data_IF_030977055653
#
_entry.id   IF_030977055653
#
_cell.length_a   1.000
_cell.length_b   1.000
_cell.length_c   1.000
_cell.angle_alpha   90.00
_cell.angle_beta   90.00
_cell.angle_gamma   90.00
#
_symmetry.space_group_name_H-M   'P 1'
#
loop_
_entity.id
_entity.type
_entity.pdbx_description
1 polymer ?
#
# COMPACT_ATOMS: atom_id res chain seq x y z
N UNK A 1 19.61 -2.46 -14.87
CA UNK A 1 20.24 -1.73 -14.00
C UNK A 1 19.87 -1.74 -12.37
N UNK A 2 20.70 -2.08 -11.43
CA UNK A 2 20.04 -2.45 -10.11
C UNK A 2 19.07 -1.35 -9.27
N UNK A 3 18.62 -2.03 -8.58
CA UNK A 3 17.36 -0.98 -8.07
C UNK A 3 17.61 -1.55 -6.65
N UNK A 4 17.04 -0.75 -5.70
CA UNK A 4 17.03 -0.94 -4.58
C UNK A 4 15.81 -0.67 -3.82
N UNK A 5 15.14 -1.94 -2.91
CA UNK A 5 14.43 -2.10 -2.51
C UNK A 5 13.94 -2.11 -1.18
N UNK A 6 13.11 -1.44 -0.46
CA UNK A 6 12.22 -1.94 0.55
C UNK A 6 11.17 -2.70 0.57
N UNK A 7 11.05 -3.85 1.25
CA UNK A 7 9.60 -4.48 1.40
C UNK A 7 9.21 -4.31 2.76
N UNK A 8 8.23 -3.70 2.89
CA UNK A 8 7.38 -4.05 3.93
C UNK A 8 6.72 -5.48 4.22
N UNK A 9 6.51 -5.73 5.43
CA UNK A 9 5.20 -6.82 5.90
C UNK A 9 5.02 -7.20 7.34
N UNK A 10 3.50 -7.63 7.87
CA UNK A 10 3.40 -7.49 9.11
C UNK A 10 3.63 -8.72 9.78
N UNK A 11 3.00 -10.17 8.99
CA UNK A 11 2.90 -11.33 9.52
C UNK A 11 3.64 -12.28 8.99
N UNK A 12 3.69 -12.11 7.32
CA UNK A 12 4.28 -12.79 6.48
C UNK A 12 5.79 -12.94 6.41
N UNK A 13 6.61 -13.16 7.99
CA UNK A 13 8.15 -13.27 7.24
C UNK A 13 8.76 -13.92 6.30
N UNK A 14 8.31 -15.34 6.34
CA UNK A 14 8.91 -16.29 5.27
C UNK A 14 8.45 -15.56 3.59
N UNK A 15 7.15 -15.27 3.60
CA UNK A 15 7.26 -14.77 2.52
C UNK A 15 8.27 -14.21 1.73
N UNK A 16 8.53 -12.79 2.80
CA UNK A 16 8.63 -11.92 2.24
C UNK A 16 10.48 -12.17 2.23
N UNK A 17 10.81 -13.33 2.92
CA UNK A 17 12.76 -13.70 2.81
C UNK A 17 12.52 -14.44 1.90
N UNK A 18 11.41 -15.22 1.44
CA UNK A 18 11.41 -15.77 0.09
C UNK A 18 11.36 -14.61 -1.22
N UNK A 19 10.57 -13.98 -1.19
CA UNK A 19 10.83 -12.69 -2.16
C UNK A 19 12.08 -12.25 -2.25
N UNK A 20 12.49 -11.96 -1.23
CA UNK A 20 14.21 -11.12 -1.07
C UNK A 20 14.75 -11.94 -1.67
N UNK A 21 14.60 -13.21 -1.50
CA UNK A 21 16.05 -14.26 -1.94
C UNK A 21 15.55 -13.76 -3.27
N UNK A 22 14.47 -14.18 -4.09
CA UNK A 22 14.48 -14.44 -5.85
C UNK A 22 14.37 -12.82 -6.28
N UNK A 23 14.10 -11.99 -5.72
CA UNK A 23 14.76 -10.36 -5.99
C UNK A 23 16.18 -10.01 -6.28
N UNK A 24 16.66 -10.46 -4.81
CA UNK A 24 18.11 -10.22 -4.78
C UNK A 24 19.14 -10.34 -5.98
N UNK A 25 19.51 -9.48 -6.77
CA UNK A 25 20.98 -10.06 -7.51
C UNK A 25 22.29 -9.41 -7.50
N UNK A 26 23.23 -9.78 -8.06
CA UNK A 26 24.45 -8.31 -7.73
C UNK A 26 24.24 -6.73 -7.72
N UNK A 27 23.65 -6.66 -8.79
CA UNK A 27 22.76 -5.43 -8.85
C UNK A 27 21.53 -4.65 -8.47
N UNK A 28 20.68 -5.36 -7.71
CA UNK A 28 19.48 -5.14 -6.90
C UNK A 28 19.51 -5.88 -5.23
N UNK A 29 19.88 -4.70 -4.17
CA UNK A 29 19.51 -5.05 -2.45
C UNK A 29 18.34 -4.59 -2.42
N UNK A 30 17.53 -5.75 -1.50
CA UNK A 30 16.39 -5.95 -1.23
C UNK A 30 16.49 -5.80 0.58
N UNK A 31 15.53 -4.79 0.97
CA UNK A 31 15.87 -4.89 2.47
C UNK A 31 14.22 -5.00 2.95
N UNK A 32 14.23 -5.33 4.19
CA UNK A 32 12.84 -6.00 4.81
C UNK A 32 12.68 -5.20 6.04
N UNK A 33 11.89 -4.62 6.13
CA UNK A 33 11.22 -4.22 7.06
C UNK A 33 9.84 -4.45 7.94
N UNK A 34 9.80 -4.63 9.46
CA UNK A 34 8.28 -5.23 9.81
C UNK A 34 7.38 -4.27 10.68
N UNK A 35 6.17 -4.23 10.54
CA UNK A 35 5.11 -3.11 11.25
C UNK A 35 3.86 -3.67 10.92
N UNK A 36 3.15 -2.92 11.67
CA UNK A 36 1.77 -3.16 11.17
C UNK A 36 0.89 -1.60 10.93
N UNK A 37 0.35 -1.72 9.87
CA UNK A 37 0.14 -0.22 9.17
C UNK A 37 -1.12 0.74 9.99
N UNK A 38 -1.48 -0.17 10.78
CA UNK A 38 -2.95 0.10 11.29
C UNK A 38 -2.06 0.95 12.95
N UNK A 39 -0.76 0.28 12.87
CA UNK A 39 -0.05 1.49 14.24
C UNK A 39 1.11 2.69 13.92
N UNK A 40 0.78 3.61 14.07
CA UNK A 40 1.58 4.69 13.96
C UNK A 40 2.74 4.80 13.94
N UNK A 41 3.02 4.28 15.23
CA UNK A 41 4.57 4.41 15.63
C UNK A 41 5.13 3.05 14.27
N UNK A 42 4.71 2.12 14.45
CA UNK A 42 5.30 1.16 13.27
C UNK A 42 5.33 1.58 11.74
N UNK A 43 4.37 2.65 11.53
CA UNK A 43 4.68 3.60 10.26
C UNK A 43 5.40 4.25 10.21
N UNK A 44 6.19 5.17 11.33
CA UNK A 44 6.81 6.12 11.31
C UNK A 44 8.12 5.37 11.13
N UNK A 45 8.45 3.88 12.05
CA UNK A 45 9.67 3.15 12.12
C UNK A 45 10.07 2.50 10.33
N UNK A 46 8.94 2.23 10.14
CA UNK A 46 8.96 1.81 8.24
C UNK A 46 9.47 3.10 7.54
N UNK A 47 9.49 3.82 7.82
CA UNK A 47 9.54 5.35 6.89
C UNK A 47 11.34 5.65 7.19
N UNK A 48 11.13 5.75 8.80
CA UNK A 48 12.87 5.37 9.42
C UNK A 48 13.46 4.68 8.40
N UNK A 49 13.22 3.31 8.40
CA UNK A 49 13.93 2.43 8.30
C UNK A 49 13.97 2.52 6.50
N UNK A 50 12.90 2.90 5.51
CA UNK A 50 13.25 3.30 3.94
C UNK A 50 14.58 4.20 4.02
N UNK A 51 14.53 5.50 4.99
CA UNK A 51 14.91 6.85 4.39
C UNK A 51 16.64 6.43 5.16
N UNK A 52 16.65 5.20 5.64
CA UNK A 52 18.07 5.05 6.06
C UNK A 52 18.50 3.78 4.79
N UNK A 53 18.09 3.36 3.99
CA UNK A 53 18.20 2.32 3.41
C UNK A 53 18.50 2.76 1.98
N UNK A 54 17.39 3.80 1.34
CA UNK A 54 17.36 4.28 0.19
C UNK A 54 17.39 5.83 0.47
N UNK A 55 18.44 6.66 -0.44
CA UNK A 55 19.36 7.97 -0.60
C UNK A 55 17.83 8.87 -1.19
N UNK A 56 17.07 7.85 -2.26
CA UNK A 56 15.92 8.85 -2.48
C UNK A 56 14.96 7.57 -2.99
N UNK A 57 13.52 8.67 -3.25
CA UNK A 57 12.53 7.91 -3.29
C UNK A 57 12.59 7.76 -5.06
N UNK A 58 12.15 6.87 -5.80
CA UNK A 58 11.43 6.81 -7.14
C UNK A 58 10.16 6.08 -7.57
N UNK A 59 9.80 5.12 -6.16
CA UNK A 59 8.66 4.55 -6.44
C UNK A 59 8.03 4.11 -5.48
N UNK A 60 6.76 4.37 -4.99
CA UNK A 60 5.96 3.97 -4.20
C UNK A 60 4.80 3.04 -4.34
N UNK A 61 4.87 2.04 -3.71
CA UNK A 61 3.81 0.94 -3.88
C UNK A 61 2.66 0.71 -2.61
N UNK A 62 1.38 1.38 -2.76
CA UNK A 62 0.78 1.09 -1.61
C UNK A 62 -0.36 -0.36 -1.97
N UNK A 63 0.65 -1.42 -1.67
CA UNK A 63 -0.22 -2.77 -1.95
C UNK A 63 -0.71 -3.42 -0.49
N UNK A 64 -0.25 -3.21 0.53
CA UNK A 64 -0.39 -3.62 1.92
C UNK A 64 -2.34 -3.47 2.02
N UNK A 65 -3.09 -4.26 2.45
CA UNK A 65 -4.37 -4.28 2.51
C UNK A 65 -5.19 -5.08 3.53
N UNK A 66 -5.71 -4.61 4.24
CA UNK A 66 -6.99 -5.36 5.23
C UNK A 66 -7.72 -6.03 4.70
N UNK A 67 -8.43 -6.70 4.82
CA UNK A 67 -9.34 -7.21 3.67
C UNK A 67 -10.45 -8.49 4.59
N UNK A 68 -11.41 -7.45 5.46
CA UNK A 68 -11.95 -8.86 6.22
C UNK A 68 -13.38 -8.33 5.83
N UNK A 69 -14.40 -9.41 6.14
CA UNK A 69 -15.79 -9.25 5.73
C UNK A 69 -16.77 -8.77 6.59
N UNK A 70 -17.43 -7.40 6.58
CA UNK A 70 -18.56 -7.11 7.72
C UNK A 70 -19.67 -6.72 6.27
N UNK A 71 -21.00 -5.83 7.13
CA UNK A 71 -21.81 -5.23 6.85
C UNK A 71 -22.06 -4.05 7.56
N UNK A 72 -22.95 -2.92 7.01
CA UNK A 72 -23.47 -1.69 8.21
C UNK A 72 -23.93 -2.01 9.14
N UNK A 73 -24.41 -3.38 9.28
CA UNK A 73 -26.17 -3.19 10.16
C UNK A 73 -24.62 -4.27 11.79
N UNK A 74 -23.05 -4.66 10.90
CA UNK A 74 -22.75 -5.49 12.23
C UNK A 74 -21.01 -5.22 11.78
N UNK A 75 -20.80 -4.41 11.34
CA UNK A 75 -19.39 -3.58 11.39
C UNK A 75 -19.09 -3.96 12.67
N UNK A 76 -17.41 -4.05 13.51
CA UNK A 76 -17.24 -3.95 14.38
C UNK A 76 -16.65 -2.59 14.30
N UNK A 77 -16.30 -1.61 14.91
CA UNK A 77 -15.58 -0.17 15.46
C UNK A 77 -13.95 -0.61 15.07
N UNK A 78 -13.73 -1.41 16.19
CA UNK A 78 -11.81 -1.93 16.12
C UNK A 78 -11.43 -2.35 14.05
N UNK A 79 -12.34 -3.12 13.79
CA UNK A 79 -12.15 -3.56 12.29
C UNK A 79 -11.95 -2.59 11.20
N UNK A 80 -13.27 -1.49 11.08
CA UNK A 80 -13.34 -0.58 10.87
C UNK A 80 -12.54 0.71 10.66
N UNK A 81 -11.94 0.52 12.13
CA UNK A 81 -10.52 1.76 12.45
C UNK A 81 -9.16 1.10 11.69
N UNK A 82 -9.29 -0.27 11.73
CA UNK A 82 -7.75 -0.96 11.17
C UNK A 82 -7.63 -0.84 9.92
N UNK A 83 -9.13 -0.89 9.48
CA UNK A 83 -9.36 -0.73 7.51
C UNK A 83 -9.13 0.29 6.88
N UNK A 84 -9.96 1.61 8.03
CA UNK A 84 -9.36 2.89 7.62
C UNK A 84 -8.04 3.20 7.70
N UNK A 85 -7.28 2.78 8.91
CA UNK A 85 -5.60 3.07 9.28
C UNK A 85 -4.55 2.54 8.10
N UNK A 86 -4.95 0.80 7.67
CA UNK A 86 -4.08 0.58 7.32
C UNK A 86 -4.28 0.83 5.36
N UNK A 87 -5.33 0.82 5.33
CA UNK A 87 -5.62 1.01 3.88
C UNK A 87 -5.98 2.35 2.96
N UNK A 88 -6.23 3.21 3.98
CA UNK A 88 -6.67 4.92 3.55
C UNK A 88 -5.17 5.62 4.02
N UNK A 89 -5.26 5.89 5.55
CA UNK A 89 -4.25 6.66 6.44
C UNK A 89 -2.91 6.88 5.95
N UNK A 90 -2.71 5.14 6.46
CA UNK A 90 -1.13 4.67 5.71
C UNK A 90 -0.72 5.02 4.61
N UNK A 91 -1.11 4.75 3.64
CA UNK A 91 -1.14 5.12 2.38
C UNK A 91 -0.42 7.11 1.76
N UNK A 92 -1.84 7.63 2.84
CA UNK A 92 -1.76 9.06 2.73
C UNK A 92 -0.41 9.53 2.96
N UNK A 93 0.15 8.79 4.47
CA UNK A 93 1.33 9.58 5.29
C UNK A 93 2.61 8.47 4.44
N UNK A 94 2.54 8.03 3.88
CA UNK A 94 3.53 7.08 3.15
C UNK A 94 3.74 7.69 2.06
N UNK A 95 2.62 8.46 1.02
CA UNK A 95 2.91 9.06 -0.06
C UNK A 95 3.81 11.19 0.23
N UNK A 96 3.19 11.63 1.39
CA UNK A 96 3.35 12.48 1.88
C UNK A 96 5.15 12.38 2.63
N UNK A 97 5.38 11.33 3.03
CA UNK A 97 7.19 11.19 2.85
C UNK A 97 7.67 11.06 1.94
N UNK A 98 7.15 10.25 0.69
CA UNK A 98 7.81 10.10 -0.27
C UNK A 98 8.14 11.54 -1.33
N UNK A 99 6.64 11.82 -1.34
CA UNK A 99 6.73 13.22 -1.76
C UNK A 99 8.30 14.34 -1.41
N UNK A 100 8.49 14.32 0.12
CA UNK A 100 9.44 15.19 0.62
C UNK A 100 11.02 14.43 0.11
N UNK A 101 10.97 12.66 -0.45
CA UNK A 101 12.28 12.54 -0.59
C UNK A 101 12.65 11.97 -1.48
N UNK A 102 12.28 12.66 -2.86
CA UNK A 102 12.49 12.80 -4.26
C UNK A 102 13.73 13.77 -4.76
N UNK A 103 14.77 12.77 -6.15
CA UNK A 103 15.65 13.63 -6.21
C UNK A 103 14.70 14.64 -8.01
N UNK A 104 14.23 13.43 -8.55
CA UNK A 104 13.90 13.60 -9.90
C UNK A 104 12.58 14.14 -9.89
N UNK A 105 12.08 14.52 -11.52
CA UNK A 105 10.49 14.51 -11.83
C UNK A 105 9.75 13.47 -12.54
N UNK A 106 10.39 12.08 -12.56
CA UNK A 106 10.22 11.31 -12.63
C UNK A 106 9.43 10.64 -11.86
N UNK A 107 9.26 10.33 -10.84
CA UNK A 107 8.82 9.99 -9.74
C UNK A 107 7.15 8.89 -9.40
N UNK A 108 7.10 8.15 -9.15
CA UNK A 108 5.50 7.10 -9.40
C UNK A 108 4.93 6.66 -7.51
N UNK A 109 3.63 6.99 -7.64
CA UNK A 109 2.82 6.60 -6.33
C UNK A 109 2.31 5.69 -7.39
N UNK A 110 2.29 4.22 -6.82
CA UNK A 110 1.20 3.46 -6.80
C UNK A 110 0.24 2.99 -6.29
N UNK A 111 -1.09 3.15 -6.23
CA UNK A 111 -2.03 2.93 -5.09
C UNK A 111 -2.53 1.27 -5.62
N UNK A 112 -2.34 0.53 -5.11
CA UNK A 112 -3.71 -1.19 -5.10
C UNK A 112 -4.85 -0.58 -4.83
N UNK A 113 -5.74 -0.39 -5.52
CA UNK A 113 -7.06 -0.16 -5.32
C UNK A 113 -7.73 -1.27 -4.91
N UNK A 114 -9.06 -1.62 -5.85
CA UNK A 114 -9.96 -2.99 -5.96
C UNK A 114 -11.14 -2.49 -6.77
N UNK A 115 -11.70 -3.30 -8.02
CA UNK A 115 -12.37 -3.27 -8.44
C UNK A 115 -14.10 -2.61 -7.43
N UNK A 116 -13.88 -2.81 -6.32
CA UNK A 116 -15.39 -3.02 -5.88
C UNK A 116 -15.41 -1.16 -5.50
N UNK A 117 -14.76 -0.05 -5.79
CA UNK A 117 -14.91 1.05 -5.67
C UNK A 117 -16.05 1.45 -6.87
N UNK A 118 -15.59 0.47 -8.12
CA UNK A 118 -16.55 0.43 -9.25
C UNK A 118 -17.85 -0.50 -9.20
N UNK A 119 -18.11 -1.40 -8.53
CA UNK A 119 -19.28 -2.16 -8.25
C UNK A 119 -19.29 -2.81 -6.85
N UNK A 120 -20.30 -1.98 -6.23
CA UNK A 120 -20.56 -2.15 -4.95
C UNK A 120 -21.28 -3.13 -4.67
N UNK A 121 -21.22 -3.96 -3.34
CA UNK A 121 -22.05 -4.69 -2.97
C UNK A 121 -22.39 -4.18 -1.24
N UNK A 122 -23.21 -5.12 -0.47
CA UNK A 122 -23.34 -4.78 0.61
C UNK A 122 -22.40 -5.24 1.62
N UNK A 123 -21.50 -5.97 0.97
CA UNK A 123 -20.33 -7.06 1.89
C UNK A 123 -19.64 -6.29 1.95
N UNK A 124 -17.97 -6.37 2.66
CA UNK A 124 -16.94 -5.72 2.91
C UNK A 124 -16.75 -4.37 2.99
N UNK A 125 -18.07 -3.95 3.83
CA UNK A 125 -18.22 -2.67 3.90
C UNK A 125 -17.17 -1.83 4.23
N UNK A 126 -16.43 -2.16 5.50
CA UNK A 126 -15.81 -1.37 5.80
C UNK A 126 -14.26 -1.20 4.47
N UNK A 127 -14.30 -2.59 4.58
CA UNK A 127 -12.70 -2.22 3.24
C UNK A 127 -13.13 -1.82 2.08
N UNK A 128 -14.75 -1.55 1.74
CA UNK A 128 -14.89 -0.77 0.18
C UNK A 128 -15.08 0.63 0.41
N UNK A 129 -15.24 1.17 1.49
CA UNK A 129 -15.22 2.64 2.06
C UNK A 129 -13.77 2.79 2.39
N UNK A 130 -12.83 2.00 2.38
CA UNK A 130 -11.24 2.54 2.92
C UNK A 130 -10.69 2.61 1.39
N UNK A 131 -11.22 1.59 0.42
CA UNK A 131 -11.01 1.75 -1.22
C UNK A 131 -11.00 2.50 -1.68
N UNK A 132 -12.61 3.46 -1.62
CA UNK A 132 -12.97 4.33 -2.11
C UNK A 132 -12.36 5.94 -1.75
N UNK A 133 -12.04 5.48 -0.83
CA UNK A 133 -10.89 6.86 0.45
C UNK A 133 -9.76 6.64 -0.87
N UNK A 134 -9.32 5.17 -0.94
CA UNK A 134 -7.76 5.32 -1.32
C UNK A 134 -8.04 5.77 -3.04
N UNK A 135 -8.94 5.61 -3.72
CA UNK A 135 -9.17 5.55 -4.78
C UNK A 135 -9.37 7.42 -5.22
N UNK A 136 -10.10 8.61 -3.88
CA UNK A 136 -9.97 9.24 -4.21
C UNK A 136 -8.72 10.27 -3.72
N UNK A 137 -7.91 9.71 -2.79
CA UNK A 137 -6.73 10.01 -2.31
C UNK A 137 -5.85 10.14 -3.48
N UNK A 138 -5.79 8.96 -4.43
CA UNK A 138 -5.15 8.91 -5.74
C UNK A 138 -5.25 10.11 -6.54
N UNK A 139 -6.69 10.19 -6.57
CA UNK A 139 -6.51 11.71 -8.22
C UNK A 139 -6.48 12.72 -7.10
N UNK A 140 -6.88 13.40 -6.13
CA UNK A 140 -6.43 14.09 -5.21
C UNK A 140 -5.02 14.79 -5.10
N UNK A 141 -4.10 13.04 -4.88
CA UNK A 141 -2.61 13.26 -4.75
C UNK A 141 -1.94 13.67 -5.68
N UNK A 142 -2.73 13.08 -6.95
CA UNK A 142 -2.32 12.88 -8.46
C UNK A 142 -2.10 14.66 -8.83
N UNK A 143 -3.50 15.71 -8.63
CA UNK A 143 -3.49 16.81 -8.62
C UNK A 143 -2.68 17.51 -8.00
N UNK A 144 -2.37 17.20 -6.61
CA UNK A 144 -1.49 18.02 -5.74
C UNK A 144 0.41 18.03 -6.06
N UNK A 145 0.57 16.61 -6.62
CA UNK A 145 1.84 16.49 -7.16
C UNK A 145 2.35 16.53 -8.31
N UNK A 146 1.28 16.53 -9.25
CA UNK A 146 2.08 17.08 -10.08
C UNK A 146 2.30 18.08 -10.49
N UNK A 147 3.71 18.75 -11.61
CA UNK A 147 3.93 17.72 -12.51
C UNK A 147 4.85 16.54 -12.18
N UNK A 148 5.72 16.55 -10.77
CA UNK A 148 6.78 16.29 -10.46
C UNK A 148 6.69 14.83 -9.85
N UNK A 149 5.59 14.68 -9.33
CA UNK A 149 4.79 13.06 -9.26
C UNK A 149 3.86 12.87 -9.54
N UNK A 150 3.84 11.28 -10.96
CA UNK A 150 2.53 10.41 -11.27
C UNK A 150 1.92 9.98 -10.03
N UNK A 151 0.76 10.10 -9.61
CA UNK A 151 -0.11 9.25 -8.52
C UNK A 151 -1.01 8.15 -9.55
N UNK A 152 -0.75 6.97 -9.62
CA UNK A 152 -1.53 5.99 -10.66
C UNK A 152 -2.63 5.16 -9.52
N UNK A 153 -3.83 4.37 -9.99
CA UNK A 153 -4.42 3.63 -8.92
C UNK A 153 -4.09 2.38 -10.33
N UNK A 154 -4.43 1.05 -9.55
CA UNK A 154 -4.26 -0.13 -10.37
C UNK A 154 -5.77 -1.01 -9.54
N UNK A 155 -7.00 -1.02 -10.15
CA UNK A 155 -7.95 -1.91 -9.62
C UNK A 155 -8.24 -3.09 -10.09
N UNK A 156 -7.44 -4.37 -9.22
CA UNK A 156 -7.35 -5.25 -9.70
C UNK A 156 -8.94 -6.17 -9.51
N UNK A 157 -9.54 -6.63 -10.54
CA UNK A 157 -10.40 -8.03 -10.41
C UNK A 157 -10.12 -9.32 -9.85
N UNK A 158 -10.50 -10.28 -10.09
CA UNK A 158 -10.35 -11.50 -9.43
C UNK A 158 -9.25 -11.90 -10.44
N UNK A 159 -8.29 -11.67 -10.13
CA UNK A 159 -6.88 -12.12 -11.39
C UNK A 159 -6.46 -13.45 -10.93
N UNK A 160 -6.39 -14.00 -9.48
CA UNK A 160 -5.64 -15.42 -8.84
C UNK A 160 -6.79 -15.95 -8.53
N UNK A 161 -7.04 -17.15 -8.31
CA UNK A 161 -8.20 -18.17 -7.91
C UNK A 161 -7.58 -18.06 -6.42
N UNK A 162 -8.34 -17.78 -5.66
CA UNK A 162 -8.33 -17.76 -3.84
C UNK A 162 -9.70 -19.04 -3.10
N UNK A 163 -9.02 -19.26 -2.17
CA UNK A 163 -9.70 -20.32 -1.39
C UNK A 163 -11.96 -19.52 -1.07
N UNK A 164 -11.66 -18.48 -2.01
CA UNK A 164 -13.25 -17.54 -1.72
C UNK A 164 -13.81 -17.87 -3.34
N UNK A 165 -13.34 -18.04 -3.66
CA UNK A 165 -13.88 -18.35 -5.42
C UNK A 165 -13.85 -19.97 -5.46
N UNK A 166 -15.41 -19.87 -5.56
CA UNK A 166 -15.97 -21.16 -5.94
C UNK A 166 -15.81 -21.56 -7.57
N UNK A 167 -15.53 -22.66 -7.63
CA UNK A 167 -15.56 -23.12 -9.00
C UNK A 167 -16.76 -22.50 -10.20
#
# INVERSE_FOLDING_TARGET
>A
KGVEIVIHYNKSKAKAEKLKKELSTNDTKVYLVKGDLSIENDVIKIIKFAKSKLQYFDCLINNASLFENDKLENFNTDSWGKHLRTNLRTPALLSKEFAKNIKSKNNNIINIIDQRVFKLTPYFFSYTISKTGLYTLTKTSAMSLAPNIRVNGIAPGPTIKNKRQSE
#
